data_IF_397014434195
#
_entry.id   IF_397014434195
#
_cell.length_a   1.000
_cell.length_b   1.000
_cell.length_c   1.000
_cell.angle_alpha   90.00
_cell.angle_beta   90.00
_cell.angle_gamma   90.00
#
_symmetry.space_group_name_H-M   'P 1'
#
loop_
_entity.id
_entity.type
_entity.pdbx_description
1 polymer ?
#
# COMPACT_ATOMS: atom_id res chain seq x y z
N UNK A 1 14.12 -51.05 -14.89
CA UNK A 1 14.46 -52.19 -15.76
C UNK A 1 14.74 -51.90 -17.16
N UNK A 2 14.70 -51.21 -17.72
CA UNK A 2 14.66 -50.50 -19.37
C UNK A 2 16.18 -50.90 -19.95
N UNK A 3 16.90 -49.90 -19.36
CA UNK A 3 17.84 -49.30 -19.22
C UNK A 3 18.99 -50.23 -19.09
N UNK A 4 19.23 -51.19 -18.19
CA UNK A 4 20.46 -52.56 -18.21
C UNK A 4 19.63 -53.59 -19.37
N UNK A 5 18.54 -53.97 -19.95
CA UNK A 5 18.34 -54.55 -20.62
C UNK A 5 19.25 -53.83 -22.27
N UNK A 6 18.63 -52.62 -22.37
CA UNK A 6 19.31 -51.85 -23.71
C UNK A 6 20.73 -51.80 -23.36
N UNK A 7 21.53 -51.52 -22.27
CA UNK A 7 23.49 -51.47 -21.96
C UNK A 7 23.58 -53.26 -22.63
N UNK A 8 22.66 -53.82 -21.90
CA UNK A 8 23.48 -55.55 -22.37
C UNK A 8 23.06 -55.87 -23.90
N UNK A 9 22.44 -55.60 -24.46
CA UNK A 9 22.06 -55.93 -25.55
C UNK A 9 23.06 -54.97 -26.72
N UNK A 10 23.04 -53.39 -26.48
CA UNK A 10 24.06 -52.81 -27.63
C UNK A 10 25.68 -52.88 -27.48
N UNK A 11 25.79 -53.27 -25.71
CA UNK A 11 27.24 -52.87 -25.50
C UNK A 11 27.89 -54.67 -25.83
N UNK A 12 27.47 -55.33 -25.30
CA UNK A 12 27.84 -56.70 -25.84
C UNK A 12 28.04 -57.40 -26.83
N UNK A 13 27.41 -56.84 -28.66
CA UNK A 13 27.89 -57.20 -30.00
C UNK A 13 29.02 -56.15 -30.14
N UNK A 14 29.00 -54.97 -29.81
CA UNK A 14 29.99 -54.03 -29.85
C UNK A 14 30.94 -54.88 -29.50
N UNK A 15 31.05 -55.10 -27.88
CA UNK A 15 32.43 -55.70 -27.76
C UNK A 15 32.87 -57.02 -28.19
N UNK A 16 31.79 -58.12 -28.73
CA UNK A 16 32.16 -59.01 -29.08
C UNK A 16 32.99 -58.75 -30.33
N UNK A 17 32.72 -57.64 -31.19
CA UNK A 17 33.29 -56.80 -32.70
C UNK A 17 35.34 -56.55 -31.84
N UNK A 18 35.03 -55.88 -30.82
CA UNK A 18 36.53 -55.13 -30.53
C UNK A 18 37.07 -56.57 -30.15
N UNK A 19 36.82 -57.33 -29.71
CA UNK A 19 37.84 -58.56 -28.69
C UNK A 19 38.08 -59.36 -29.91
N UNK A 20 37.53 -59.57 -31.55
CA UNK A 20 37.76 -60.24 -32.36
C UNK A 20 39.18 -59.82 -33.01
N UNK A 21 39.63 -58.40 -33.18
CA UNK A 21 40.45 -57.43 -34.02
C UNK A 21 41.56 -57.58 -33.29
N UNK A 22 41.64 -57.70 -31.81
CA UNK A 22 42.88 -56.83 -31.46
C UNK A 22 43.06 -58.00 -30.10
N UNK A 23 44.42 -58.57 -30.61
CA UNK A 23 45.02 -59.84 -29.89
C UNK A 23 45.38 -59.90 -28.55
N UNK A 24 46.06 -58.26 -28.41
CA UNK A 24 46.12 -57.88 -27.05
C UNK A 24 45.18 -57.51 -26.07
N UNK A 25 43.70 -57.38 -26.72
CA UNK A 25 42.50 -56.85 -25.78
C UNK A 25 42.08 -58.12 -25.30
N UNK A 26 42.44 -59.07 -25.91
CA UNK A 26 41.80 -60.77 -26.16
C UNK A 26 42.67 -61.88 -24.64
N UNK A 27 43.75 -60.92 -24.21
CA UNK A 27 44.96 -61.51 -23.81
C UNK A 27 44.65 -60.49 -22.00
N UNK A 28 44.36 -59.48 -22.25
CA UNK A 28 44.70 -58.66 -21.09
C UNK A 28 43.53 -58.46 -20.64
N UNK A 29 41.98 -58.34 -20.91
CA UNK A 29 40.86 -58.36 -20.35
C UNK A 29 40.99 -59.62 -19.52
N UNK A 30 40.55 -61.00 -19.26
CA UNK A 30 40.55 -61.83 -18.50
C UNK A 30 41.21 -62.00 -17.20
N UNK A 31 42.34 -60.75 -17.09
CA UNK A 31 43.50 -60.77 -16.60
C UNK A 31 42.92 -59.46 -15.42
N UNK A 32 42.36 -58.58 -16.10
CA UNK A 32 41.48 -57.38 -14.97
C UNK A 32 40.40 -57.10 -15.49
N UNK A 33 40.07 -58.23 -15.12
CA UNK A 33 37.86 -58.80 -15.52
C UNK A 33 37.43 -58.18 -14.01
N UNK A 34 38.33 -57.88 -12.91
CA UNK A 34 37.80 -57.41 -11.60
C UNK A 34 38.11 -56.05 -11.73
N UNK A 35 39.10 -55.31 -12.46
CA UNK A 35 39.16 -53.70 -12.70
C UNK A 35 38.22 -53.05 -13.31
N UNK A 36 37.81 -53.97 -14.48
CA UNK A 36 36.65 -53.60 -15.32
C UNK A 36 35.46 -53.65 -14.67
N UNK A 37 34.90 -54.99 -13.86
CA UNK A 37 33.46 -54.80 -12.96
C UNK A 37 33.98 -53.64 -11.68
N UNK A 38 35.41 -53.31 -11.22
CA UNK A 38 35.19 -52.52 -10.44
C UNK A 38 34.80 -50.85 -10.96
N UNK A 39 35.37 -50.76 -12.24
CA UNK A 39 35.08 -49.12 -12.90
C UNK A 39 33.50 -49.51 -13.54
N UNK A 40 32.71 -49.97 -13.39
CA UNK A 40 31.88 -50.35 -14.30
C UNK A 40 30.81 -49.96 -12.78
N UNK A 41 30.76 -51.14 -12.15
CA UNK A 41 30.60 -50.60 -10.37
C UNK A 41 30.58 -49.08 -9.93
N UNK A 42 32.13 -48.63 -9.83
CA UNK A 42 32.01 -47.19 -9.41
C UNK A 42 31.09 -46.18 -10.81
N UNK A 43 31.24 -46.35 -11.71
CA UNK A 43 30.38 -45.93 -12.56
C UNK A 43 28.86 -45.66 -12.06
N UNK A 44 28.33 -47.11 -12.04
CA UNK A 44 26.90 -47.45 -11.40
C UNK A 44 26.98 -46.78 -9.97
N UNK A 45 27.55 -46.84 -9.02
CA UNK A 45 27.68 -45.79 -7.96
C UNK A 45 27.49 -44.42 -7.93
N UNK A 46 27.95 -43.77 -9.09
CA UNK A 46 28.49 -42.08 -9.28
C UNK A 46 27.08 -42.22 -10.08
N UNK A 47 26.38 -42.81 -10.50
CA UNK A 47 24.99 -42.23 -11.65
C UNK A 47 24.52 -42.56 -10.45
N UNK A 48 24.30 -43.75 -9.19
CA UNK A 48 23.58 -43.85 -8.82
C UNK A 48 22.63 -42.25 -7.73
N UNK A 49 24.24 -41.67 -7.31
CA UNK A 49 23.94 -40.39 -6.23
C UNK A 49 23.15 -39.40 -7.23
N UNK A 50 23.44 -39.13 -8.32
CA UNK A 50 23.01 -38.39 -9.26
C UNK A 50 21.26 -38.88 -9.43
N UNK A 51 21.08 -39.82 -9.77
CA UNK A 51 19.39 -40.05 -9.69
C UNK A 51 18.63 -39.90 -8.61
N UNK A 52 19.19 -40.26 -7.19
CA UNK A 52 18.82 -40.15 -5.48
C UNK A 52 18.51 -38.22 -5.93
N UNK A 53 19.21 -37.60 -6.51
CA UNK A 53 19.57 -35.78 -6.51
C UNK A 53 18.07 -35.53 -7.28
N UNK A 54 18.59 -36.29 -8.00
CA UNK A 54 17.00 -35.73 -9.51
C UNK A 54 15.02 -36.36 -9.00
N UNK A 55 15.25 -37.30 -7.85
CA UNK A 55 14.10 -37.41 -7.44
C UNK A 55 13.66 -36.40 -6.32
N UNK A 56 14.55 -36.38 -5.14
CA UNK A 56 14.32 -35.31 -4.45
C UNK A 56 14.02 -33.88 -4.93
N UNK A 57 14.49 -33.66 -6.21
CA UNK A 57 14.35 -32.65 -6.75
C UNK A 57 13.03 -32.24 -7.62
N UNK A 58 12.64 -33.55 -7.74
CA UNK A 58 11.50 -33.78 -8.53
C UNK A 58 10.60 -33.07 -7.26
N UNK A 59 10.67 -33.73 -6.47
CA UNK A 59 9.43 -33.53 -5.20
C UNK A 59 9.09 -32.19 -5.02
N UNK A 60 10.40 -31.47 -4.89
CA UNK A 60 10.55 -29.93 -5.01
C UNK A 60 9.99 -29.28 -5.73
N UNK A 61 9.75 -29.58 -6.68
CA UNK A 61 9.41 -28.90 -8.03
C UNK A 61 7.62 -28.77 -8.12
N UNK A 62 6.78 -30.40 -7.94
CA UNK A 62 5.86 -30.45 -7.11
C UNK A 62 5.32 -29.49 -5.93
N UNK A 63 6.05 -29.48 -4.91
CA UNK A 63 5.00 -28.75 -3.62
C UNK A 63 5.38 -27.07 -4.79
N UNK A 64 6.40 -26.70 -5.05
CA UNK A 64 6.84 -25.19 -5.66
C UNK A 64 5.39 -25.03 -6.96
N UNK A 65 4.93 -26.11 -7.21
CA UNK A 65 4.03 -26.18 -8.75
C UNK A 65 2.68 -25.67 -7.55
N UNK A 66 2.28 -26.62 -6.55
CA UNK A 66 1.46 -26.67 -5.93
C UNK A 66 1.30 -25.14 -5.36
N UNK A 67 2.15 -24.57 -5.01
CA UNK A 67 1.93 -22.65 -4.42
C UNK A 67 2.05 -21.91 -5.68
N UNK A 68 2.07 -22.34 -6.86
CA UNK A 68 2.09 -21.10 -8.08
C UNK A 68 0.52 -21.29 -8.13
N UNK A 69 -0.06 -22.68 -8.04
CA UNK A 69 -1.33 -22.90 -8.49
C UNK A 69 -2.08 -21.74 -7.14
N UNK A 70 -1.91 -22.36 -6.04
CA UNK A 70 -2.25 -20.98 -4.94
C UNK A 70 -2.25 -20.04 -5.50
N UNK A 71 -1.15 -19.14 -5.56
CA UNK A 71 -0.70 -18.05 -5.78
C UNK A 71 -1.35 -17.41 -7.21
N UNK A 72 -1.78 -18.14 -8.28
CA UNK A 72 -2.66 -18.04 -9.52
C UNK A 72 -3.81 -17.62 -8.78
N UNK A 73 -4.83 -18.35 -8.24
CA UNK A 73 -5.95 -18.37 -7.93
C UNK A 73 -5.84 -16.88 -6.60
N UNK A 74 -5.37 -16.71 -5.72
CA UNK A 74 -5.19 -15.30 -4.83
C UNK A 74 -5.04 -14.11 -6.13
N UNK A 75 -3.81 -14.53 -7.40
CA UNK A 75 -3.84 -13.03 -8.42
C UNK A 75 -5.03 -12.78 -9.20
N UNK A 76 -6.17 -14.22 -9.27
CA UNK A 76 -7.30 -14.34 -9.86
C UNK A 76 -8.52 -12.98 -9.12
N UNK A 77 -8.52 -13.36 -7.68
CA UNK A 77 -8.99 -12.94 -6.62
C UNK A 77 -8.77 -11.84 -6.51
N UNK A 78 -7.66 -11.13 -6.25
CA UNK A 78 -7.06 -9.64 -6.15
C UNK A 78 -7.42 -8.66 -7.61
N UNK A 79 -7.30 -9.28 -8.27
CA UNK A 79 -7.36 -8.90 -9.82
C UNK A 79 -8.81 -8.45 -10.18
N UNK A 80 -9.91 -9.62 -9.50
CA UNK A 80 -11.43 -9.23 -9.42
C UNK A 80 -11.91 -8.11 -8.50
N UNK A 81 -11.42 -7.71 -7.61
CA UNK A 81 -11.42 -6.84 -6.44
C UNK A 81 -11.13 -5.94 -6.90
N UNK A 82 -10.07 -5.48 -7.80
CA UNK A 82 -9.20 -4.38 -8.30
C UNK A 82 -10.31 -3.93 -9.15
N UNK A 83 -10.93 -4.87 -9.97
CA UNK A 83 -12.11 -4.40 -10.51
C UNK A 83 -13.35 -3.99 -10.26
N UNK A 84 -13.59 -4.34 -9.45
CA UNK A 84 -14.92 -3.81 -8.44
C UNK A 84 -14.50 -2.49 -7.78
N UNK A 85 -13.30 -2.48 -7.36
CA UNK A 85 -13.13 -1.09 -6.91
C UNK A 85 -13.06 0.35 -7.68
N UNK A 86 -12.41 -0.25 -8.92
CA UNK A 86 -12.17 0.51 -10.17
C UNK A 86 -13.71 1.08 -10.81
N UNK A 87 -14.66 0.08 -10.63
CA UNK A 87 -16.00 0.14 -11.15
C UNK A 87 -16.89 1.40 -9.87
N UNK A 88 -16.49 0.99 -8.68
CA UNK A 88 -16.89 2.09 -7.40
C UNK A 88 -16.45 3.44 -8.03
N UNK A 89 -15.02 3.41 -8.08
CA UNK A 89 -14.53 3.99 -8.26
C UNK A 89 -15.45 5.21 -9.23
N UNK A 90 -15.49 4.61 -10.14
CA UNK A 90 -16.13 5.30 -12.20
C UNK A 90 -17.34 6.01 -11.16
N UNK A 91 -18.52 5.05 -10.60
CA UNK A 91 -19.75 5.49 -9.83
C UNK A 91 -20.04 6.46 -9.26
N UNK A 92 -19.14 6.63 -8.59
CA UNK A 92 -18.83 7.78 -7.54
C UNK A 92 -18.39 9.46 -8.51
N UNK A 93 -17.36 8.87 -9.11
CA UNK A 93 -16.72 10.21 -10.02
C UNK A 93 -18.08 10.75 -10.94
N UNK A 94 -18.65 10.37 -11.51
CA UNK A 94 -20.07 10.43 -11.97
C UNK A 94 -21.10 10.99 -10.99
N UNK A 95 -21.42 10.22 -9.88
CA UNK A 95 -21.88 11.29 -8.49
C UNK A 95 -21.66 12.10 -8.41
N UNK A 96 -20.34 12.37 -8.33
CA UNK A 96 -19.80 13.73 -8.00
C UNK A 96 -19.61 15.11 -9.05
N UNK A 97 -19.69 14.49 -10.50
CA UNK A 97 -20.11 15.36 -11.42
C UNK A 97 -21.68 15.84 -11.79
N UNK A 98 -22.59 15.00 -11.07
CA UNK A 98 -24.00 15.49 -11.05
C UNK A 98 -23.86 16.23 -10.28
N UNK A 99 -23.47 16.15 -8.91
CA UNK A 99 -23.58 17.13 -7.85
C UNK A 99 -23.06 18.25 -8.35
N UNK A 100 -21.82 18.44 -8.50
CA UNK A 100 -21.15 19.83 -9.14
C UNK A 100 -22.20 20.52 -9.96
N UNK A 101 -22.48 19.91 -11.24
CA UNK A 101 -23.84 20.11 -11.89
C UNK A 101 -24.80 20.93 -11.13
N UNK A 102 -25.48 20.38 -10.16
CA UNK A 102 -26.42 20.94 -9.39
C UNK A 102 -26.01 22.24 -8.33
N UNK A 103 -24.81 22.32 -8.11
CA UNK A 103 -24.18 23.44 -7.30
C UNK A 103 -24.43 24.65 -8.40
N UNK A 104 -23.99 24.40 -9.63
CA UNK A 104 -22.98 25.18 -10.15
C UNK A 104 -24.73 26.24 -10.63
N UNK A 105 -26.28 24.98 -10.66
CA UNK A 105 -27.40 25.68 -11.08
C UNK A 105 -27.89 26.70 -10.23
N UNK A 106 -27.55 26.08 -8.53
CA UNK A 106 -27.97 26.49 -7.63
C UNK A 106 -27.26 27.60 -7.32
N UNK A 107 -25.78 27.90 -7.22
CA UNK A 107 -25.06 29.20 -7.91
C UNK A 107 -25.90 30.16 -8.63
N UNK A 108 -25.73 30.31 -9.69
CA UNK A 108 -26.39 30.68 -11.08
C UNK A 108 -27.49 31.21 -10.30
N UNK A 109 -28.63 30.70 -9.78
CA UNK A 109 -30.52 30.66 -9.27
C UNK A 109 -29.99 31.56 -8.26
N UNK A 110 -29.01 31.38 -7.59
CA UNK A 110 -28.53 32.47 -5.99
C UNK A 110 -28.14 34.16 -6.66
N UNK A 111 -27.07 33.58 -7.72
CA UNK A 111 -26.67 35.15 -8.24
C UNK A 111 -27.21 35.77 -8.92
N UNK A 112 -28.79 35.39 -9.33
CA UNK A 112 -29.38 35.78 -9.96
C UNK A 112 -30.43 36.63 -9.43
N UNK A 113 -30.81 35.92 -7.77
CA UNK A 113 -31.74 36.49 -6.69
C UNK A 113 -30.80 37.56 -6.53
N UNK A 114 -29.32 37.64 -6.18
CA UNK A 114 -28.47 38.86 -5.34
C UNK A 114 -28.82 39.81 -6.63
N UNK A 115 -28.74 39.42 -8.01
CA UNK A 115 -28.97 40.78 -8.58
C UNK A 115 -30.41 41.29 -8.67
N UNK A 116 -31.41 40.69 -8.65
CA UNK A 116 -32.51 41.19 -8.38
C UNK A 116 -33.07 42.28 -6.98
N UNK A 117 -32.40 41.23 -5.80
CA UNK A 117 -32.30 41.96 -4.80
C UNK A 117 -31.55 43.49 -4.65
N UNK A 118 -30.47 43.58 -5.11
CA UNK A 118 -29.47 44.52 -5.26
C UNK A 118 -29.98 45.86 -6.13
N UNK A 119 -30.89 45.31 -7.46
CA UNK A 119 -31.93 46.39 -8.18
C UNK A 119 -33.10 47.14 -6.90
N UNK A 120 -33.66 46.02 -6.42
CA UNK A 120 -34.84 46.47 -5.40
C UNK A 120 -34.13 47.34 -4.42
N UNK A 121 -33.06 47.08 -4.14
CA UNK A 121 -32.27 48.25 -2.82
C UNK A 121 -32.06 49.04 -3.47
N UNK A 122 -31.32 49.12 -4.62
CA UNK A 122 -31.15 50.65 -5.55
C UNK A 122 -32.48 51.63 -5.78
N UNK A 123 -33.62 50.83 -6.08
CA UNK A 123 -34.84 51.30 -6.50
C UNK A 123 -35.55 52.42 -5.02
N UNK A 124 -35.18 51.66 -3.99
CA UNK A 124 -35.65 52.27 -2.53
C UNK A 124 -34.35 53.29 -2.08
N UNK A 125 -33.10 52.90 -1.87
CA UNK A 125 -32.43 54.27 -1.67
C UNK A 125 -32.94 55.28 -2.64
N UNK A 126 -33.14 55.43 -3.89
CA UNK A 126 -33.86 56.67 -4.75
C UNK A 126 -34.83 57.27 -3.88
N UNK A 127 -35.45 56.80 -2.87
CA UNK A 127 -36.61 57.13 -2.74
C UNK A 127 -36.52 58.02 -1.13
N UNK A 128 -35.51 57.80 -0.51
CA UNK A 128 -34.97 57.92 0.71
C UNK A 128 -34.33 59.12 1.15
N UNK A 129 -33.80 59.86 0.12
CA UNK A 129 -32.77 60.97 0.18
C UNK A 129 -33.52 62.55 0.26
N UNK A 130 -34.84 62.52 1.01
CA UNK A 130 -35.86 63.38 0.71
C UNK A 130 -36.14 63.32 2.14
N UNK A 131 -35.94 62.90 3.34
CA UNK A 131 -36.44 64.05 4.89
C UNK A 131 -35.29 63.54 5.86
N UNK A 132 -34.91 64.00 6.00
CA UNK A 132 -34.29 64.12 7.66
C UNK A 132 -32.73 65.01 7.94
N UNK A 133 -32.99 66.02 8.09
CA UNK A 133 -31.67 66.96 8.82
C UNK A 133 -32.41 66.90 10.26
N UNK A 134 -32.04 66.74 11.27
CA UNK A 134 -31.78 67.51 12.50
C UNK A 134 -31.77 66.73 14.02
N UNK A 135 -30.93 66.53 14.80
CA UNK A 135 -30.30 66.70 16.25
C UNK A 135 -30.60 65.26 16.75
N UNK A 136 -29.43 64.83 16.96
CA UNK A 136 -28.34 64.48 18.37
C UNK A 136 -28.75 63.40 19.29
N UNK A 137 -27.52 63.11 19.68
CA UNK A 137 -26.73 62.15 20.92
C UNK A 137 -26.86 60.82 21.03
N UNK A 138 -25.52 60.63 21.36
CA UNK A 138 -24.91 59.93 22.14
C UNK A 138 -25.53 58.22 22.81
N UNK A 139 -24.90 57.32 22.43
CA UNK A 139 -24.74 56.30 23.22
C UNK A 139 -24.27 55.38 22.06
N UNK A 140 -22.38 54.69 21.79
CA UNK A 140 -21.50 54.20 22.62
C UNK A 140 -22.03 52.78 23.09
N UNK A 141 -21.81 51.89 22.58
CA UNK A 141 -20.57 50.50 22.49
C UNK A 141 -20.36 49.73 21.78
N UNK A 142 -19.38 48.82 21.05
CA UNK A 142 -18.86 48.20 20.80
C UNK A 142 -19.19 46.76 21.04
N UNK A 143 -18.44 46.22 19.62
CA UNK A 143 -18.37 44.77 20.01
C UNK A 143 -17.60 43.85 21.05
N UNK A 144 -17.84 42.72 21.40
CA UNK A 144 -16.75 42.00 21.80
C UNK A 144 -17.14 40.91 21.40
N UNK A 145 -16.21 40.43 20.54
CA UNK A 145 -15.16 39.37 20.88
C UNK A 145 -15.09 38.88 22.15
N UNK A 146 -15.58 37.58 22.10
CA UNK A 146 -14.82 36.45 23.23
C UNK A 146 -13.61 35.98 22.49
N UNK A 147 -12.59 36.74 22.49
CA UNK A 147 -11.16 35.89 23.13
C UNK A 147 -11.18 35.41 24.66
N UNK A 148 -11.08 34.59 24.86
CA UNK A 148 -11.16 33.83 25.89
C UNK A 148 -9.28 33.09 26.00
N UNK A 149 -8.85 34.44 25.87
CA UNK A 149 -7.08 33.97 25.95
C UNK A 149 -7.30 33.21 27.53
N UNK A 150 -6.52 32.04 27.53
CA UNK A 150 -6.03 31.71 28.79
C UNK A 150 -4.23 31.81 28.02
N UNK A 151 -3.74 33.05 28.29
CA UNK A 151 -2.02 32.61 28.85
C UNK A 151 -1.86 31.60 29.02
N UNK A 152 -0.96 30.45 28.04
CA UNK A 152 -0.52 29.88 27.83
C UNK A 152 0.77 30.17 27.10
N UNK A 153 2.00 30.69 27.32
CA UNK A 153 2.86 30.80 26.45
C UNK A 153 2.69 29.87 24.88
N UNK A 154 2.74 30.84 24.31
CA UNK A 154 2.51 29.79 22.82
C UNK A 154 3.93 30.13 22.16
N UNK A 155 4.50 28.62 22.31
CA UNK A 155 5.57 28.24 21.85
C UNK A 155 5.33 27.69 20.74
N UNK A 156 3.94 27.42 20.16
CA UNK A 156 3.93 26.83 19.29
C UNK A 156 4.07 28.04 17.75
N UNK A 157 4.55 27.87 16.80
CA UNK A 157 4.87 28.46 15.59
C UNK A 157 3.86 28.73 14.99
N UNK A 158 3.82 29.95 13.88
CA UNK A 158 2.56 29.89 12.88
C UNK A 158 2.43 28.61 11.82
N UNK A 159 1.59 27.93 11.57
CA UNK A 159 1.41 26.89 10.91
C UNK A 159 1.73 25.79 11.45
N UNK A 160 2.14 25.31 12.71
CA UNK A 160 1.75 24.22 13.31
C UNK A 160 0.09 23.95 13.79
N UNK A 161 0.47 22.32 13.96
CA UNK A 161 -1.01 21.69 14.14
C UNK A 161 -0.69 21.55 16.27
N UNK A 162 -1.71 22.45 16.94
CA UNK A 162 -1.59 22.18 17.95
C UNK A 162 -2.20 20.46 18.46
N UNK A 163 -1.34 19.52 18.89
CA UNK A 163 -1.90 18.17 19.31
C UNK A 163 -2.96 18.23 20.44
N UNK A 164 -2.81 18.99 21.77
CA UNK A 164 -3.86 19.06 22.55
C UNK A 164 -5.25 19.64 22.09
N UNK A 165 -5.15 20.97 21.38
CA UNK A 165 -6.01 21.25 21.58
C UNK A 165 -6.92 21.40 19.83
N UNK A 166 -6.02 21.28 18.78
CA UNK A 166 -6.34 21.37 17.25
C UNK A 166 -8.07 20.65 17.05
N UNK A 167 -8.81 20.79 16.43
CA UNK A 167 -9.88 19.95 15.73
C UNK A 167 -9.57 18.65 15.11
N UNK A 168 -10.46 17.55 15.40
CA UNK A 168 -10.42 16.37 14.79
C UNK A 168 -9.79 16.61 12.92
N UNK A 169 -10.60 17.80 12.37
CA UNK A 169 -10.02 18.02 10.90
C UNK A 169 -8.57 18.40 10.84
N UNK A 170 -8.19 19.35 11.42
CA UNK A 170 -6.92 19.89 11.88
C UNK A 170 -5.55 18.23 12.20
N UNK A 171 -6.03 17.84 12.79
CA UNK A 171 -5.24 16.44 13.07
C UNK A 171 -5.36 15.88 11.85
N UNK A 172 -6.09 15.79 11.00
CA UNK A 172 -6.09 14.66 9.62
C UNK A 172 -4.58 15.31 8.67
N UNK A 173 -4.21 16.55 9.28
CA UNK A 173 -3.69 17.25 8.19
C UNK A 173 -2.35 16.34 8.54
N UNK A 174 -1.54 16.26 9.45
CA UNK A 174 -0.72 15.23 10.08
C UNK A 174 -0.34 13.45 9.54
N UNK A 175 0.88 13.80 8.86
CA UNK A 175 1.03 12.29 8.17
C UNK A 175 0.58 10.81 8.42
N UNK A 176 -0.04 10.14 8.45
CA UNK A 176 -0.55 9.39 8.44
C UNK A 176 -1.66 9.28 9.89
N UNK A 177 -2.52 10.14 10.05
CA UNK A 177 -3.57 10.55 10.89
C UNK A 177 -4.51 11.19 9.93
N UNK A 178 -5.78 9.51 10.00
CA UNK A 178 -6.93 9.64 9.57
C UNK A 178 -8.02 10.24 10.62
N UNK A 179 -9.42 10.41 9.56
CA UNK A 179 -10.03 10.82 10.43
C UNK A 179 -9.85 9.34 12.37
N UNK A 180 -10.11 8.07 12.11
CA UNK A 180 -10.19 7.19 13.50
C UNK A 180 -8.85 7.48 13.88
N UNK A 181 -8.26 7.74 13.87
CA UNK A 181 -6.40 8.15 14.22
C UNK A 181 -6.74 9.42 15.33
N UNK A 182 -7.48 10.61 14.21
CA UNK A 182 -7.74 11.84 14.90
C UNK A 182 -8.22 11.55 15.97
N UNK A 183 -9.70 11.11 15.83
CA UNK A 183 -10.81 10.87 17.05
C UNK A 183 -10.35 10.78 18.16
N UNK A 184 -8.97 9.37 18.12
CA UNK A 184 -8.21 8.68 18.88
C UNK A 184 -7.34 9.53 20.18
N UNK A 185 -6.80 10.15 18.91
CA UNK A 185 -6.05 11.45 19.70
C UNK A 185 -6.75 12.06 20.21
N UNK A 186 -7.79 12.63 20.04
CA UNK A 186 -8.87 13.85 21.07
C UNK A 186 -9.66 12.61 22.24
N UNK A 187 -9.51 11.76 21.93
CA UNK A 187 -9.93 10.94 23.48
C UNK A 187 -8.66 10.71 24.13
N UNK A 188 -7.35 10.83 23.59
CA UNK A 188 -6.39 10.16 24.61
C UNK A 188 -5.25 11.50 25.25
N UNK A 189 -5.75 12.32 25.13
CA UNK A 189 -5.24 13.66 25.17
C UNK A 189 -5.00 13.82 26.64
N UNK A 190 -4.18 14.53 27.37
CA UNK A 190 -3.15 15.38 26.75
C UNK A 190 -1.89 14.03 26.53
N UNK A 191 -1.15 14.96 25.22
CA UNK A 191 0.36 14.06 24.40
C UNK A 191 1.27 15.74 25.23
N UNK A 192 2.68 15.17 25.61
CA UNK A 192 3.54 15.32 25.39
C UNK A 192 4.95 15.45 25.02
N UNK A 193 5.20 14.50 23.96
CA UNK A 193 6.02 14.27 23.32
C UNK A 193 5.68 12.58 21.92
N UNK A 194 6.59 12.72 21.13
CA UNK A 194 6.04 12.18 20.14
C UNK A 194 5.88 10.95 20.86
N UNK A 195 6.70 10.26 21.80
CA UNK A 195 6.48 9.40 22.05
C UNK A 195 5.12 8.74 22.52
N UNK A 196 4.59 9.56 22.72
CA UNK A 196 3.05 9.65 23.61
C UNK A 196 2.00 9.24 22.63
N UNK A 197 2.32 9.58 21.49
CA UNK A 197 1.58 9.42 20.08
C UNK A 197 1.39 8.16 19.99
N UNK A 198 2.43 6.72 20.37
CA UNK A 198 2.55 5.54 20.45
C UNK A 198 1.34 4.96 20.88
N UNK A 199 0.20 5.91 22.19
CA UNK A 199 -0.67 5.35 22.74
C UNK A 199 -1.90 5.39 21.84
N UNK A 200 -1.59 5.89 20.75
CA UNK A 200 -2.86 5.62 19.74
C UNK A 200 -2.75 4.47 18.43
N UNK A 201 -3.90 3.42 18.78
CA UNK A 201 -3.68 2.03 17.72
C UNK A 201 -3.24 2.71 16.08
N UNK A 202 -2.10 1.81 16.17
CA UNK A 202 -1.79 1.97 14.42
C UNK A 202 -0.62 3.02 14.26
N UNK A 203 0.11 3.99 15.66
CA UNK A 203 1.10 4.68 15.77
C UNK A 203 2.10 3.47 16.15
N UNK A 204 2.74 3.13 15.67
CA UNK A 204 4.04 2.70 16.15
C UNK A 204 5.40 3.27 16.01
N UNK A 205 6.69 2.88 15.99
CA UNK A 205 8.22 3.67 16.20
C UNK A 205 8.14 4.31 14.73
N UNK A 206 7.89 3.88 13.97
CA UNK A 206 7.98 4.15 11.88
C UNK A 206 7.09 5.80 11.86
N UNK A 207 5.71 5.07 12.72
CA UNK A 207 5.01 6.59 11.84
C UNK A 207 5.43 7.72 13.31
N UNK A 208 5.63 7.15 14.37
CA UNK A 208 6.22 7.93 15.33
C UNK A 208 7.10 8.85 15.22
N UNK A 209 8.15 8.32 14.61
CA UNK A 209 9.50 9.08 13.74
C UNK A 209 9.05 9.43 12.21
N UNK A 210 8.02 9.15 11.81
CA UNK A 210 7.65 10.14 10.27
C UNK A 210 6.89 11.20 10.75
N UNK A 211 5.89 11.06 12.01
CA UNK A 211 5.42 12.37 12.17
C UNK A 211 6.42 13.29 12.39
N UNK A 212 7.02 12.84 13.31
CA UNK A 212 8.59 13.87 14.40
C UNK A 212 9.20 14.57 13.01
N UNK A 213 9.34 13.60 11.51
CA UNK A 213 9.92 14.49 10.74
C UNK A 213 9.33 15.21 10.03
N UNK A 214 8.25 15.26 9.84
CA UNK A 214 7.20 16.42 9.70
C UNK A 214 7.39 17.38 10.27
N UNK A 215 7.62 17.82 11.59
CA UNK A 215 7.80 19.16 12.11
C UNK A 215 6.77 20.18 12.49
N UNK A 216 5.68 19.69 12.27
CA UNK A 216 4.46 20.35 11.85
C UNK A 216 3.75 20.85 13.46
N UNK A 217 3.86 19.06 14.20
CA UNK A 217 3.37 19.47 15.91
C UNK A 217 4.41 20.47 16.57
N UNK A 218 2.96 21.21 17.44
CA UNK A 218 3.34 21.50 18.37
C UNK A 218 2.52 20.79 19.46
N UNK A 219 2.84 20.95 20.82
CA UNK A 219 2.96 20.33 22.09
C UNK A 219 2.68 21.53 23.13
N UNK A 220 1.48 21.92 23.21
CA UNK A 220 0.64 23.16 24.20
C UNK A 220 0.49 22.49 25.29
#
# INVERSE_FOLDING_TARGET
MNLFILLITLIIPLYAVLNQKNSVVKQWIPKNAWLLSFVLFAMILSGCSAAYQLEEAQATVVELEGVIDEKDTLIAEYEEHIQELSKEKEDLEEQLVSAESELDKLQEKYEDKIADLQDEISSLESNSTKTATTKSAESTTASSNSDSSSDSSNSCGAGTVHINSASESELQAIYQVGPERASQIVSLRPFSSYSDLKRVKGIGDKHAEAIENQGIICFD
#
